data_IF_146702100535
#
_entry.id   IF_146702100535
#
_cell.length_a   1.000
_cell.length_b   1.000
_cell.length_c   1.000
_cell.angle_alpha   90.00
_cell.angle_beta   90.00
_cell.angle_gamma   90.00
#
_symmetry.space_group_name_H-M   'P 1'
#
loop_
_entity.id
_entity.type
_entity.pdbx_description
1 polymer ?
#
# COMPACT_ATOMS: atom_id res chain seq x y z
N UNK A 1 -15.93 4.42 -7.30
CA UNK A 1 -16.94 4.59 -6.77
C UNK A 1 -16.96 4.25 -5.47
N UNK A 2 -16.24 2.88 -4.91
CA UNK A 2 -16.44 2.17 -3.35
C UNK A 2 -15.73 3.68 -2.43
N UNK A 3 -14.37 3.89 -2.86
CA UNK A 3 -13.88 5.27 -2.06
C UNK A 3 -14.86 6.18 -1.85
N UNK A 4 -15.85 6.73 -2.56
CA UNK A 4 -16.27 8.30 -2.28
C UNK A 4 -17.58 7.43 -1.33
N UNK A 5 -18.51 6.05 -1.79
CA UNK A 5 -19.12 5.61 -0.59
C UNK A 5 -18.75 5.79 0.80
N UNK A 6 -17.50 4.89 0.74
CA UNK A 6 -16.76 5.18 2.21
C UNK A 6 -17.53 5.86 2.79
N UNK A 7 -16.71 7.27 2.51
CA UNK A 7 -16.19 8.73 2.91
C UNK A 7 -17.80 9.19 3.43
N UNK A 8 -18.95 9.14 2.13
CA UNK A 8 -20.00 9.68 2.40
C UNK A 8 -20.71 9.03 3.54
N UNK A 9 -21.08 7.67 3.42
CA UNK A 9 -21.19 6.46 4.74
C UNK A 9 -20.50 7.26 6.63
N UNK A 10 -19.23 7.38 6.03
CA UNK A 10 -18.42 7.50 7.12
C UNK A 10 -19.42 9.48 7.92
N UNK A 11 -19.56 10.07 7.34
CA UNK A 11 -20.22 11.56 7.12
C UNK A 11 -21.23 11.23 8.04
N UNK A 12 -22.64 10.67 7.24
CA UNK A 12 -23.72 10.66 8.09
C UNK A 12 -23.36 9.98 8.62
N UNK A 13 -22.81 8.57 9.32
CA UNK A 13 -22.91 8.36 10.26
C UNK A 13 -22.26 8.69 11.44
N UNK A 14 -21.24 10.09 11.05
CA UNK A 14 -20.55 11.13 12.02
C UNK A 14 -22.24 11.89 12.75
N UNK A 15 -22.30 12.47 11.67
CA UNK A 15 -24.06 13.34 11.58
C UNK A 15 -25.29 12.42 12.23
N UNK A 16 -25.17 11.28 12.18
CA UNK A 16 -26.56 10.73 12.71
C UNK A 16 -25.80 10.54 14.28
N UNK A 17 -24.60 9.79 14.61
CA UNK A 17 -23.90 9.94 15.82
C UNK A 17 -23.87 10.75 16.72
N UNK A 18 -23.69 12.44 16.03
CA UNK A 18 -24.04 13.60 16.69
C UNK A 18 -25.71 14.31 16.26
N UNK A 19 -26.37 13.21 16.14
CA UNK A 19 -28.22 14.37 15.46
C UNK A 19 -28.15 15.16 15.26
N UNK A 20 -27.13 15.42 14.23
CA UNK A 20 -27.50 16.68 13.45
C UNK A 20 -28.65 16.22 12.22
N UNK A 21 -28.84 14.55 12.04
CA UNK A 21 -29.57 13.95 11.39
C UNK A 21 -30.45 12.73 11.57
N UNK A 22 -31.31 12.83 11.46
CA UNK A 22 -32.92 11.70 12.36
C UNK A 22 -32.53 10.57 11.94
N UNK A 23 -31.46 10.08 10.41
CA UNK A 23 -30.88 8.32 10.09
C UNK A 23 -30.43 8.78 9.22
N UNK A 24 -29.10 7.37 9.19
CA UNK A 24 -28.46 7.15 8.12
C UNK A 24 -28.82 6.99 6.74
N UNK A 25 -28.50 8.06 5.93
CA UNK A 25 -29.37 7.37 4.81
C UNK A 25 -28.79 6.54 3.56
N UNK A 26 -27.18 6.55 3.76
CA UNK A 26 -26.15 5.08 3.60
C UNK A 26 -26.88 3.64 3.85
N UNK A 27 -27.72 3.63 5.09
CA UNK A 27 -28.19 2.63 5.39
C UNK A 27 -28.55 1.66 4.46
N UNK A 28 -29.58 2.20 3.58
CA UNK A 28 -30.82 1.90 2.86
C UNK A 28 -29.87 1.34 1.01
N UNK A 29 -28.46 1.60 1.10
CA UNK A 29 -27.66 1.89 0.08
C UNK A 29 -26.46 0.44 -0.14
N UNK A 30 -27.16 -0.06 -1.16
CA UNK A 30 -26.46 -1.48 -1.41
C UNK A 30 -24.75 -1.11 -1.43
N UNK A 31 -23.85 -1.40 -0.36
CA UNK A 31 -22.85 -1.31 -0.96
C UNK A 31 -21.89 -2.19 -2.10
N UNK A 32 -21.72 -0.92 -3.05
CA UNK A 32 -20.82 -1.24 -4.51
C UNK A 32 -20.60 -2.58 -4.29
N UNK A 33 -20.24 -3.49 -5.07
CA UNK A 33 -19.36 -4.53 -5.05
C UNK A 33 -17.96 -4.48 -5.80
N UNK A 34 -16.87 -4.63 -5.00
CA UNK A 34 -15.15 -4.23 -6.05
C UNK A 34 -15.28 -5.75 -6.49
N UNK A 35 -14.86 -6.69 -7.36
CA UNK A 35 -14.26 -7.62 -7.96
C UNK A 35 -12.55 -7.18 -7.22
N UNK A 36 -12.43 -7.73 -6.04
CA UNK A 36 -11.24 -7.55 -5.58
C UNK A 36 -10.37 -8.98 -6.49
N UNK A 37 -9.40 -8.19 -7.54
CA UNK A 37 -8.36 -9.20 -8.77
C UNK A 37 -7.46 -10.01 -6.95
N UNK A 38 -7.19 -10.71 -7.12
CA UNK A 38 -6.00 -11.37 -6.64
C UNK A 38 -5.20 -10.75 -6.88
N UNK A 39 -4.01 -10.17 -5.92
CA UNK A 39 -3.01 -9.46 -6.19
C UNK A 39 -2.08 -10.82 -6.80
N UNK A 40 -1.52 -10.73 -7.79
CA UNK A 40 -0.33 -11.08 -8.12
C UNK A 40 0.92 -10.89 -7.88
N UNK A 41 1.39 -11.98 -6.67
CA UNK A 41 3.14 -11.86 -6.60
C UNK A 41 3.80 -12.40 -7.09
N UNK A 42 5.35 -11.99 -7.41
CA UNK A 42 6.08 -12.19 -8.58
C UNK A 42 6.77 -13.52 -7.28
N UNK A 43 7.22 -14.45 -8.07
CA UNK A 43 8.20 -15.44 -7.50
C UNK A 43 9.99 -15.22 -7.57
N UNK A 44 10.53 -15.21 -6.74
CA UNK A 44 12.02 -14.97 -6.69
C UNK A 44 12.60 -14.84 -7.96
N UNK A 45 12.66 -15.73 -9.13
CA UNK A 45 13.02 -15.90 -10.10
C UNK A 45 12.25 -14.68 -11.19
N UNK A 46 11.25 -14.39 -10.73
CA UNK A 46 10.24 -12.95 -11.58
C UNK A 46 11.60 -11.80 -11.02
N UNK A 47 11.24 -11.90 -9.41
CA UNK A 47 12.42 -10.69 -9.35
C UNK A 47 13.60 -10.38 -9.95
N UNK A 48 14.16 -11.34 -9.83
CA UNK A 48 15.69 -11.56 -10.47
C UNK A 48 15.74 -11.27 -11.62
N UNK A 49 15.03 -11.66 -12.41
CA UNK A 49 14.69 -11.14 -14.00
C UNK A 49 14.35 -9.69 -14.48
N UNK A 50 13.17 -9.12 -13.53
CA UNK A 50 12.70 -7.81 -13.71
C UNK A 50 14.18 -7.20 -13.45
N UNK A 51 14.83 -7.07 -12.53
CA UNK A 51 15.99 -6.63 -11.65
C UNK A 51 17.37 -6.66 -12.70
N UNK A 52 17.41 -7.96 -13.70
CA UNK A 52 18.44 -7.58 -14.81
C UNK A 52 17.90 -7.09 -15.88
N UNK A 53 16.99 -6.92 -16.26
CA UNK A 53 16.09 -5.70 -16.98
C UNK A 53 16.60 -4.52 -16.78
N UNK A 54 16.43 -4.22 -15.46
CA UNK A 54 16.83 -2.96 -14.95
C UNK A 54 17.99 -2.51 -15.01
N UNK A 55 19.14 -3.41 -14.97
CA UNK A 55 20.75 -3.53 -14.57
C UNK A 55 21.00 -2.15 -15.10
N UNK A 56 20.49 -1.75 -16.60
CA UNK A 56 20.94 -1.02 -17.49
C UNK A 56 20.84 1.15 -16.66
N UNK A 57 20.09 0.89 -15.97
CA UNK A 57 19.47 2.13 -14.96
C UNK A 57 19.57 1.96 -13.75
N UNK A 58 20.64 1.86 -13.30
CA UNK A 58 21.05 1.66 -12.30
C UNK A 58 20.31 3.26 -11.27
N UNK A 59 19.86 3.32 -10.00
CA UNK A 59 20.20 1.92 -8.82
C UNK A 59 18.38 1.52 -8.64
N UNK A 60 17.89 1.13 -10.12
CA UNK A 60 16.53 0.40 -9.97
C UNK A 60 16.50 -0.79 -9.72
N UNK A 61 17.37 -1.43 -10.35
CA UNK A 61 17.65 -3.94 -10.04
C UNK A 61 18.26 -3.84 -8.89
N UNK A 62 18.58 -2.61 -8.07
CA UNK A 62 19.00 -3.07 -6.41
C UNK A 62 17.44 -2.55 -5.83
N UNK A 63 16.60 -1.78 -6.03
CA UNK A 63 15.47 -1.46 -5.55
C UNK A 63 14.33 -2.22 -5.38
N UNK A 64 14.27 -3.18 -6.77
CA UNK A 64 13.50 -4.03 -7.07
C UNK A 64 13.71 -5.31 -5.97
N UNK A 65 15.27 -5.33 -6.04
CA UNK A 65 15.70 -6.61 -4.76
C UNK A 65 15.52 -6.74 -3.63
N UNK A 66 16.06 -5.12 -3.30
CA UNK A 66 15.91 -4.88 -1.65
C UNK A 66 14.63 -4.63 -1.57
N UNK A 67 13.33 -4.02 -1.98
CA UNK A 67 12.10 -3.99 -1.95
C UNK A 67 11.50 -5.57 -1.76
N UNK A 68 11.50 -6.67 -2.47
CA UNK A 68 11.52 -7.81 -2.62
C UNK A 68 11.55 -8.76 -1.74
N UNK A 69 13.01 -8.78 -0.79
CA UNK A 69 13.58 -9.16 0.13
C UNK A 69 13.21 -8.43 1.83
N UNK A 70 12.76 -6.98 1.58
CA UNK A 70 12.86 -6.51 3.05
C UNK A 70 11.17 -6.39 2.97
N UNK A 71 10.02 -6.77 1.92
CA UNK A 71 8.59 -6.17 1.83
C UNK A 71 8.44 -4.43 2.56
N UNK A 72 9.50 -3.92 1.99
CA UNK A 72 9.07 -2.53 2.80
C UNK A 72 8.14 -1.97 1.19
N UNK A 73 7.12 -0.96 2.60
CA UNK A 73 6.49 -0.19 1.34
C UNK A 73 7.05 1.05 0.38
N UNK A 74 6.69 1.22 -0.60
CA UNK A 74 7.26 2.11 -1.66
C UNK A 74 7.37 3.44 -0.89
N UNK A 75 6.50 4.10 0.23
CA UNK A 75 7.01 5.24 0.79
C UNK A 75 7.61 5.10 1.95
N UNK A 76 8.07 3.67 2.32
CA UNK A 76 9.37 3.45 3.61
C UNK A 76 10.41 3.59 2.97
N UNK A 77 10.49 2.65 1.86
CA UNK A 77 11.54 2.52 0.67
C UNK A 77 12.08 3.81 0.78
N UNK A 78 11.33 4.94 0.02
CA UNK A 78 11.57 6.49 -0.43
C UNK A 78 12.26 7.27 0.68
N UNK A 79 11.95 6.79 1.97
CA UNK A 79 12.07 8.00 3.20
C UNK A 79 13.62 7.20 3.94
N UNK A 80 13.70 5.75 3.39
CA UNK A 80 15.05 5.31 3.63
C UNK A 80 16.68 5.87 4.04
N UNK A 81 17.07 6.25 4.70
CA UNK A 81 18.33 6.73 4.88
C UNK A 81 19.34 5.84 4.89
N UNK A 82 20.51 6.15 4.50
CA UNK A 82 21.98 5.31 4.65
C UNK A 82 22.30 4.85 6.15
N UNK A 83 21.83 5.91 7.34
CA UNK A 83 21.55 5.93 8.63
C UNK A 83 21.14 4.72 9.07
N UNK A 84 19.78 4.68 8.51
CA UNK A 84 18.60 3.78 9.19
C UNK A 84 19.31 1.85 8.73
N UNK A 85 20.13 1.85 8.23
CA UNK A 85 20.63 0.58 7.78
C UNK A 85 21.46 -0.05 8.18
N UNK A 86 21.17 -0.92 9.47
CA UNK A 86 22.66 -1.49 10.02
C UNK A 86 22.54 -2.87 9.15
N UNK A 87 23.82 -2.42 8.10
CA UNK A 87 24.69 -3.81 7.17
C UNK A 87 25.16 -4.84 8.02
N UNK A 88 26.02 -4.36 9.36
CA UNK A 88 25.96 -5.71 9.66
C UNK A 88 25.06 -6.83 10.38
N UNK A 89 23.98 -6.02 10.83
CA UNK A 89 22.99 -7.05 11.09
C UNK A 89 21.81 -7.59 10.77
N UNK A 90 21.83 -6.87 9.16
CA UNK A 90 20.90 -7.47 8.00
C UNK A 90 19.28 -5.94 8.69
N UNK A 91 19.42 -5.46 8.84
CA UNK A 91 18.01 -4.38 9.28
C UNK A 91 18.42 -3.13 8.64
N UNK A 92 16.93 -2.86 8.54
CA UNK A 92 16.75 -1.27 8.52
C UNK A 92 15.75 -0.92 8.87
N UNK A 93 15.62 0.06 9.75
CA UNK A 93 14.42 1.07 10.60
C UNK A 93 13.71 2.10 10.08
N UNK A 94 12.67 1.98 9.23
CA UNK A 94 12.31 3.20 9.13
C UNK A 94 10.99 3.45 10.15
N UNK A 95 10.62 4.93 10.12
CA UNK A 95 9.74 5.50 10.86
C UNK A 95 8.21 5.45 10.59
#
# INVERSE_FOLDING_TARGET
MLGTYKVVRKVFSYAYAHRLIPFNPCIAVTKPKVDTAEARFLTVEEVNRLAAELSAQPPYDLLVRFGALTGLRIGEDAALRIRDIDLRRARCRYG
#
